data_IF_248794997249
#
_entry.id   IF_248794997249
#
_cell.length_a   1.000
_cell.length_b   1.000
_cell.length_c   1.000
_cell.angle_alpha   90.00
_cell.angle_beta   90.00
_cell.angle_gamma   90.00
#
_symmetry.space_group_name_H-M   'P 1'
#
loop_
_entity.id
_entity.type
_entity.pdbx_description
1 polymer ?
#
# COMPACT_ATOMS: atom_id res chain seq x y z
N UNK A 1 -0.06 13.10 37.99
CA UNK A 1 0.42 13.08 36.08
C UNK A 1 -0.83 12.13 36.08
N UNK A 2 -1.40 12.36 35.22
CA UNK A 2 -2.49 11.60 34.75
C UNK A 2 -2.59 10.91 33.97
N UNK A 3 -2.19 9.36 33.62
CA UNK A 3 -1.68 8.54 32.49
C UNK A 3 -3.30 8.36 31.74
N UNK A 4 -3.11 8.72 30.63
CA UNK A 4 -4.15 8.84 29.27
C UNK A 4 -3.60 7.82 28.37
N UNK A 5 -4.56 7.07 27.91
CA UNK A 5 -3.98 6.67 27.03
C UNK A 5 -4.03 6.37 25.35
N UNK A 6 -2.20 5.92 24.63
CA UNK A 6 -2.09 6.32 24.07
C UNK A 6 -2.61 6.89 23.04
N UNK A 7 -3.70 6.58 22.90
CA UNK A 7 -5.36 7.04 21.53
C UNK A 7 -5.37 8.25 22.00
N UNK A 8 -5.25 8.96 23.24
CA UNK A 8 -5.82 10.10 23.24
C UNK A 8 -4.84 10.85 23.31
N UNK A 9 -3.79 10.57 22.71
CA UNK A 9 -2.56 12.03 22.15
C UNK A 9 -2.74 12.18 20.92
N UNK A 10 -2.48 13.86 20.80
CA UNK A 10 -2.76 14.04 20.01
C UNK A 10 -4.15 13.57 18.78
N UNK A 11 -4.98 13.54 19.71
CA UNK A 11 -6.66 13.42 19.12
C UNK A 11 -7.06 14.37 18.47
N UNK A 12 -7.15 15.51 19.32
CA UNK A 12 -7.81 16.95 19.27
C UNK A 12 -8.86 17.31 20.45
N UNK A 13 -8.78 16.57 21.68
CA UNK A 13 -9.75 16.54 22.68
C UNK A 13 -8.08 16.70 23.66
N UNK A 14 -8.65 17.61 24.70
CA UNK A 14 -7.90 18.28 25.95
C UNK A 14 -8.37 17.10 26.85
N UNK A 15 -7.60 15.91 26.71
CA UNK A 15 -7.64 15.06 27.92
C UNK A 15 -7.19 15.36 29.17
N UNK A 16 -5.85 16.02 29.11
CA UNK A 16 -4.36 15.99 30.02
C UNK A 16 -5.16 17.67 30.90
N UNK A 17 -4.82 17.67 32.15
CA UNK A 17 -5.49 19.08 32.67
C UNK A 17 -4.02 20.16 32.04
N UNK A 18 -3.04 19.90 32.08
CA UNK A 18 -2.03 20.55 31.57
C UNK A 18 -1.83 20.64 29.82
N UNK A 19 -3.12 19.75 29.27
CA UNK A 19 -3.55 19.82 27.63
C UNK A 19 -1.56 19.53 26.86
N UNK A 20 -0.84 19.11 28.06
CA UNK A 20 0.29 18.48 27.34
C UNK A 20 -0.22 17.28 26.07
N UNK A 21 -1.11 16.74 26.53
CA UNK A 21 -1.63 15.70 25.18
C UNK A 21 -1.95 16.45 23.51
N UNK A 22 -2.18 17.75 24.12
CA UNK A 22 -2.44 18.60 22.60
C UNK A 22 -1.23 19.58 22.11
N UNK A 23 0.26 19.32 22.91
CA UNK A 23 0.88 20.01 23.24
C UNK A 23 1.59 19.76 21.73
N UNK A 24 2.06 20.97 20.83
CA UNK A 24 2.75 21.03 19.34
C UNK A 24 4.21 19.98 19.65
N UNK A 25 4.50 20.72 20.34
CA UNK A 25 5.94 19.65 21.07
C UNK A 25 6.23 18.63 21.17
N UNK A 26 4.85 17.55 21.88
CA UNK A 26 4.62 16.75 21.66
C UNK A 26 4.06 16.07 20.96
N UNK A 27 3.11 16.57 20.04
CA UNK A 27 2.65 16.11 18.95
C UNK A 27 3.23 16.56 17.48
N UNK A 28 4.32 16.79 17.77
CA UNK A 28 5.29 17.36 16.59
C UNK A 28 5.88 16.25 15.51
N UNK A 29 5.66 15.00 15.97
CA UNK A 29 5.85 13.73 15.17
C UNK A 29 4.65 12.94 14.55
N UNK A 30 3.77 13.20 14.89
CA UNK A 30 2.43 12.66 13.97
C UNK A 30 1.74 13.61 12.92
N UNK A 31 1.79 12.47 11.72
CA UNK A 31 1.29 13.23 10.46
C UNK A 31 -0.19 13.99 10.65
N UNK A 32 -0.25 15.29 10.80
CA UNK A 32 -1.33 15.21 11.11
C UNK A 32 -2.84 14.99 10.41
N UNK A 33 -3.64 14.30 12.09
CA UNK A 33 -4.92 13.30 11.89
C UNK A 33 -5.53 13.99 11.33
N UNK A 34 -6.15 13.83 9.99
CA UNK A 34 -7.22 14.81 9.69
C UNK A 34 -8.62 14.25 10.64
N UNK A 35 -9.46 15.50 11.14
CA UNK A 35 -10.29 15.63 11.62
C UNK A 35 -11.50 14.01 11.25
N UNK A 36 -12.18 13.49 12.05
CA UNK A 36 -12.75 12.60 11.91
C UNK A 36 -14.26 12.86 11.12
N UNK A 37 -14.69 12.79 10.01
CA UNK A 37 -15.16 13.10 9.32
C UNK A 37 -14.76 13.86 7.37
N UNK A 38 -14.12 13.50 7.31
CA UNK A 38 -13.49 13.78 5.67
C UNK A 38 -12.45 13.39 5.41
N UNK A 39 -12.78 11.90 5.20
CA UNK A 39 -11.81 10.84 4.68
C UNK A 39 -11.86 10.99 3.11
N UNK A 40 -10.76 11.67 2.59
CA UNK A 40 -10.58 12.18 1.46
C UNK A 40 -9.05 12.76 1.30
N UNK A 41 -8.55 11.70 2.19
CA UNK A 41 -7.22 11.60 1.83
C UNK A 41 -6.96 10.64 0.82
N UNK A 42 -6.97 11.16 -0.15
CA UNK A 42 -6.43 11.34 -1.88
C UNK A 42 -4.87 11.23 -1.63
N UNK A 43 -4.19 10.57 -0.84
CA UNK A 43 -2.47 10.37 -0.98
C UNK A 43 -2.83 9.60 -1.87
N UNK A 44 -3.11 9.99 -3.08
CA UNK A 44 -2.01 9.44 -4.47
C UNK A 44 -1.05 9.59 -4.05
N UNK A 45 -0.08 8.90 -3.12
CA UNK A 45 0.73 7.84 -3.26
C UNK A 45 0.20 6.97 -4.65
N UNK A 46 0.75 6.71 -5.76
CA UNK A 46 0.72 5.80 -6.33
C UNK A 46 1.45 4.71 -5.89
N UNK A 47 1.23 4.29 -4.67
CA UNK A 47 1.65 2.77 -4.32
C UNK A 47 0.70 1.94 -4.57
N UNK A 48 0.98 0.84 -5.65
CA UNK A 48 -0.01 -0.08 -6.02
C UNK A 48 -0.15 -0.45 -4.33
N UNK A 49 -1.51 -1.56 -5.05
CA UNK A 49 -2.42 -1.91 -3.53
C UNK A 49 -0.93 -3.04 -3.14
N UNK A 50 -0.76 -3.66 -2.15
CA UNK A 50 0.71 -4.64 -1.90
C UNK A 50 0.66 -5.68 -2.39
N UNK A 51 -0.25 -6.10 -2.82
CA UNK A 51 -0.47 -7.42 -3.94
C UNK A 51 -0.14 -7.30 -5.46
N UNK A 52 -0.36 -6.05 -6.05
CA UNK A 52 0.03 -5.73 -7.33
C UNK A 52 1.01 -5.65 -7.36
N UNK A 53 1.63 -5.48 -9.18
CA UNK A 53 2.75 -5.82 -9.15
C UNK A 53 2.82 -4.21 -9.74
N UNK A 54 3.95 -3.96 -9.31
CA UNK A 54 4.49 -2.01 -10.27
C UNK A 54 5.41 -1.84 -11.05
N UNK A 55 4.94 -2.15 -12.63
CA UNK A 55 5.28 -1.53 -13.83
C UNK A 55 6.78 -1.08 -13.87
N UNK A 56 7.90 -1.31 -14.08
CA UNK A 56 9.11 -1.02 -14.12
C UNK A 56 9.31 0.41 -14.50
N UNK A 57 8.57 1.17 -15.29
CA UNK A 57 8.36 2.62 -15.10
C UNK A 57 7.26 3.52 -14.18
N UNK A 58 6.91 2.73 -13.40
CA UNK A 58 6.64 3.41 -11.96
C UNK A 58 5.50 4.46 -12.40
N UNK A 59 4.70 3.80 -13.61
CA UNK A 59 3.61 4.56 -14.04
C UNK A 59 2.13 4.35 -13.27
N UNK A 60 1.93 2.75 -13.78
CA UNK A 60 0.89 1.65 -13.33
C UNK A 60 1.13 0.62 -12.51
N UNK A 61 -0.04 0.21 -12.22
CA UNK A 61 0.12 -1.38 -11.46
C UNK A 61 -0.73 -1.63 -12.39
N UNK A 62 -0.24 -3.44 -12.50
CA UNK A 62 -1.14 -4.75 -12.47
C UNK A 62 -1.09 -6.10 -11.56
N UNK A 63 -2.59 -6.79 -11.88
CA UNK A 63 -2.41 -7.89 -11.00
C UNK A 63 -1.52 -9.00 -11.14
N UNK A 64 -1.30 -9.66 -10.20
CA UNK A 64 -0.32 -10.46 -10.36
C UNK A 64 -0.60 -11.36 -11.49
N UNK A 65 -2.39 -11.73 -12.18
CA UNK A 65 -2.26 -12.48 -12.98
C UNK A 65 -2.19 -12.18 -14.28
N UNK A 66 -1.60 -10.47 -14.82
CA UNK A 66 -1.26 -10.21 -16.42
C UNK A 66 0.49 -9.93 -15.98
N UNK A 67 0.94 -10.72 -14.72
CA UNK A 67 2.24 -10.82 -15.48
C UNK A 67 2.80 -12.05 -15.41
N UNK A 68 3.79 -11.98 -16.84
CA UNK A 68 4.50 -13.47 -17.28
C UNK A 68 3.06 -13.84 -18.08
N UNK A 69 1.65 -13.83 -18.50
CA UNK A 69 0.45 -14.03 -19.21
C UNK A 69 0.97 -14.24 -20.51
N UNK A 70 2.05 -13.60 -21.47
CA UNK A 70 2.18 -13.44 -22.61
C UNK A 70 1.45 -12.24 -23.07
N UNK A 71 1.06 -11.17 -22.40
CA UNK A 71 0.49 -10.10 -22.58
C UNK A 71 1.06 -8.44 -22.59
N UNK A 72 1.43 -7.83 -22.65
CA UNK A 72 2.49 -6.29 -22.53
C UNK A 72 0.59 -5.48 -21.73
N UNK A 73 0.69 -5.64 -20.52
CA UNK A 73 0.24 -4.70 -20.07
C UNK A 73 0.70 -3.48 -19.53
N UNK A 74 2.35 -3.43 -19.00
CA UNK A 74 3.05 -2.69 -18.55
C UNK A 74 3.25 -1.52 -19.55
N UNK A 75 3.21 -0.47 -19.65
CA UNK A 75 3.54 0.42 -20.97
C UNK A 75 5.35 0.47 -21.49
N UNK A 76 5.87 -0.44 -20.53
CA UNK A 76 7.47 -0.62 -20.76
C UNK A 76 7.50 -1.98 -21.06
N UNK A 77 6.33 -3.27 -20.75
CA UNK A 77 6.71 -4.60 -20.92
C UNK A 77 7.58 -5.44 -20.15
N UNK A 78 7.73 -4.14 -18.92
CA UNK A 78 8.39 -4.79 -17.42
C UNK A 78 7.56 -6.22 -17.03
N UNK A 79 6.38 -6.55 -17.18
CA UNK A 79 5.45 -7.46 -16.80
C UNK A 79 5.95 -8.78 -17.53
N UNK A 80 6.48 -8.82 -19.09
CA UNK A 80 6.95 -9.66 -19.58
C UNK A 80 8.60 -9.84 -19.59
N UNK A 81 9.21 -9.53 -18.58
CA UNK A 81 10.26 -9.19 -18.80
C UNK A 81 11.12 -10.91 -18.43
N UNK A 82 12.40 -10.44 -18.57
CA UNK A 82 13.76 -11.64 -18.64
C UNK A 82 13.33 -12.60 -17.51
N UNK A 83 12.73 -12.20 -16.08
CA UNK A 83 12.33 -12.71 -14.96
C UNK A 83 11.20 -13.89 -15.33
N UNK A 84 9.96 -13.48 -16.52
CA UNK A 84 9.21 -14.80 -16.98
C UNK A 84 9.65 -16.27 -17.19
N UNK A 85 10.96 -16.28 -17.57
CA UNK A 85 11.95 -17.83 -17.83
C UNK A 85 11.26 -18.33 -16.60
N UNK A 86 11.36 -18.10 -15.47
CA UNK A 86 11.09 -19.12 -14.42
C UNK A 86 9.60 -19.81 -14.28
N UNK A 87 8.66 -18.68 -14.72
CA UNK A 87 7.07 -18.33 -14.53
C UNK A 87 6.40 -19.13 -15.20
N UNK A 88 7.18 -19.30 -16.80
CA UNK A 88 6.04 -20.26 -17.65
C UNK A 88 6.46 -21.47 -17.30
N UNK A 89 7.22 -21.93 -16.62
CA UNK A 89 7.13 -23.13 -16.26
C UNK A 89 6.29 -23.98 -14.96
N UNK A 90 6.34 -22.61 -14.70
CA UNK A 90 5.00 -22.68 -13.26
C UNK A 90 3.50 -23.39 -13.50
N UNK A 91 3.16 -22.19 -14.83
CA UNK A 91 1.84 -22.25 -15.75
C UNK A 91 1.60 -23.64 -16.42
N UNK A 92 2.56 -24.00 -16.99
CA UNK A 92 2.52 -25.31 -17.63
C UNK A 92 2.17 -26.45 -16.93
N UNK A 93 2.37 -26.28 -15.77
CA UNK A 93 2.52 -27.13 -14.91
C UNK A 93 0.61 -27.07 -13.83
N UNK A 94 0.21 -25.72 -13.91
CA UNK A 94 -1.32 -25.66 -14.04
C UNK A 94 -2.10 -26.07 -15.06
N UNK A 95 -1.64 -25.88 -15.74
CA UNK A 95 -2.57 -26.89 -17.18
C UNK A 95 -2.46 -28.17 -17.22
N UNK A 96 -1.75 -28.68 -17.09
CA UNK A 96 -1.12 -29.86 -17.06
C UNK A 96 -2.13 -30.85 -16.02
N UNK A 97 -3.21 -30.63 -15.62
CA UNK A 97 -4.52 -31.38 -14.58
C UNK A 97 -4.92 -32.14 -16.15
N UNK A 98 -4.53 -32.67 -17.01
CA UNK A 98 -5.29 -33.61 -17.39
C UNK A 98 -4.47 -35.07 -17.23
N UNK A 99 -4.81 -35.43 -16.30
CA UNK A 99 -5.07 -36.96 -15.68
C UNK A 99 -5.54 -37.43 -16.65
N UNK A 100 -4.72 -38.53 -17.72
CA UNK A 100 -5.44 -39.70 -18.28
C UNK A 100 -4.56 -41.16 -17.72
#
# INVERSE_FOLDING_TARGET
MTCIHKRFLCDGNVDCADRSDEDAKICSKKPKKLAPGNFRYSIQTKRCPATWFFCGDGTNCIEPRYVCDHSNDCRDGSDEGEFCRGWDNMRRNAHDKVIH
#
